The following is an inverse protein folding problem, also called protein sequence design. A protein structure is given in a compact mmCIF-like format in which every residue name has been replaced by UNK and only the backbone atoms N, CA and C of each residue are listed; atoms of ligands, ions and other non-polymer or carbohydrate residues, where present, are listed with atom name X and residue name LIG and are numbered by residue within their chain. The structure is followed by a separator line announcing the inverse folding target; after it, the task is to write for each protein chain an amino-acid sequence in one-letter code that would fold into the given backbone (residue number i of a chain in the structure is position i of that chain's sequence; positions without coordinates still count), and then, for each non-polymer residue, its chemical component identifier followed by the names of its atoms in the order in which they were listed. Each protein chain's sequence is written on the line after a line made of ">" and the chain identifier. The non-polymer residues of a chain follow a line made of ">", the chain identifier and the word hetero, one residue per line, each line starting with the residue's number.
data_IF_590275240539
#
_entry.id   IF_590275240539
#
_cell.length_a   1.000
_cell.length_b   1.000
_cell.length_c   1.000
_cell.angle_alpha   90.00
_cell.angle_beta   90.00
_cell.angle_gamma   90.00
#
_symmetry.space_group_name_H-M   'P 1'
#
loop_
_entity.id
_entity.type
_entity.pdbx_description
1 polymer ?
#
# COMPACT_ATOMS: atom_id res chain seq x y z
N UNK A 1 25.13 -4.53 7.18
CA UNK A 1 23.93 -5.45 6.91
C UNK A 1 22.66 -4.79 5.90
N UNK A 2 23.25 -5.23 4.79
CA UNK A 2 21.80 -4.52 3.60
C UNK A 2 20.66 -5.25 4.54
N UNK A 3 19.99 -4.15 4.71
CA UNK A 3 18.31 -4.56 5.07
C UNK A 3 17.87 -4.93 3.53
N UNK A 4 17.74 -6.25 2.78
CA UNK A 4 16.89 -6.90 1.95
C UNK A 4 15.62 -5.38 2.03
N UNK A 5 15.64 -4.64 1.08
CA UNK A 5 14.14 -3.70 0.99
C UNK A 5 12.94 -4.78 0.83
N UNK A 6 12.16 -5.23 1.46
CA UNK A 6 11.09 -6.03 1.52
C UNK A 6 10.33 -5.56 0.19
N UNK A 7 10.08 -5.54 -0.74
CA UNK A 7 9.18 -5.49 -1.84
C UNK A 7 8.03 -6.57 -1.70
N UNK A 8 6.89 -6.43 -1.82
CA UNK A 8 5.32 -6.93 -1.72
C UNK A 8 4.26 -6.25 -3.05
N UNK A 9 4.57 -7.60 -3.95
CA UNK A 9 3.63 -7.43 -4.91
C UNK A 9 2.36 -7.62 -4.15
N UNK A 10 0.90 -6.41 -4.66
CA UNK A 10 -0.20 -6.49 -4.00
C UNK A 10 -1.10 -6.64 -5.10
N UNK A 11 -2.44 -7.23 -5.17
CA UNK A 11 -3.37 -7.29 -6.01
C UNK A 11 -4.82 -7.06 -5.19
N UNK A 12 -5.50 -5.99 -5.22
CA UNK A 12 -6.06 -6.05 -4.48
C UNK A 12 -7.72 -5.56 -5.21
N UNK A 13 -8.78 -5.53 -5.56
CA UNK A 13 -10.10 -4.24 -5.93
C UNK A 13 -10.21 -3.43 -5.54
N UNK A 14 -10.15 -2.32 -6.54
CA UNK A 14 -10.93 -1.12 -5.86
C UNK A 14 -12.21 -0.91 -5.56
N UNK A 15 -11.86 -0.30 -4.36
CA UNK A 15 -13.53 -0.03 -3.26
C UNK A 15 -14.36 0.52 -4.24
N UNK A 16 -13.99 1.72 -5.15
CA UNK A 16 -14.96 2.29 -5.76
C UNK A 16 -15.39 2.14 -6.95
N UNK A 17 -14.38 1.78 -8.21
CA UNK A 17 -14.56 1.13 -9.63
C UNK A 17 -14.64 -0.35 -9.24
N UNK A 18 -14.34 -0.81 -8.51
CA UNK A 18 -14.08 -2.58 -8.79
C UNK A 18 -13.04 -3.00 -9.38
N UNK A 19 -12.36 -2.40 -10.24
CA UNK A 19 -11.32 -2.69 -11.06
C UNK A 19 -10.22 -3.39 -10.13
N UNK A 20 -9.57 -4.32 -10.94
CA UNK A 20 -8.49 -5.07 -9.86
C UNK A 20 -6.88 -4.17 -10.05
N UNK A 21 -6.84 -3.29 -9.09
CA UNK A 21 -5.38 -3.33 -8.92
C UNK A 21 -4.25 -3.57 -8.70
N UNK A 22 -3.22 -3.34 -9.29
CA UNK A 22 -1.98 -4.17 -9.81
C UNK A 22 -0.74 -3.11 -8.80
N UNK A 23 -0.39 -3.10 -7.71
CA UNK A 23 0.76 -2.36 -7.69
C UNK A 23 1.56 -2.90 -6.75
N UNK A 24 3.14 -2.62 -6.51
CA UNK A 24 4.42 -3.39 -6.21
C UNK A 24 4.13 -2.15 -4.51
N UNK A 25 4.15 -2.44 -3.68
CA UNK A 25 4.70 -1.62 -2.48
C UNK A 25 6.17 -2.17 -1.93
N UNK A 26 6.93 -1.23 -1.89
CA UNK A 26 8.11 -1.31 -1.06
C UNK A 26 8.04 -0.56 -0.09
N UNK A 27 8.51 -1.42 1.17
CA UNK A 27 9.07 -1.21 2.70
C UNK A 27 9.75 0.78 2.64
N UNK A 28 9.82 1.36 3.16
CA UNK A 28 10.17 2.75 2.88
C UNK A 28 11.51 2.66 4.20
N UNK A 29 12.59 3.13 3.91
CA UNK A 29 13.93 2.77 4.36
C UNK A 29 13.28 3.47 6.06
N UNK A 30 12.85 4.56 6.00
CA UNK A 30 12.28 5.49 6.97
C UNK A 30 10.80 5.32 7.53
N UNK A 31 10.41 4.47 7.71
CA UNK A 31 9.08 4.26 8.35
C UNK A 31 9.72 3.69 10.21
N UNK A 32 9.57 5.29 10.76
CA UNK A 32 9.13 4.76 12.19
C UNK A 32 8.32 4.55 13.04
N UNK A 33 7.07 4.75 12.73
CA UNK A 33 5.91 3.70 13.13
C UNK A 33 5.05 3.47 12.38
N UNK A 34 4.75 2.17 12.52
CA UNK A 34 3.25 1.39 11.96
C UNK A 34 2.15 1.61 12.33
N UNK A 35 0.82 1.54 11.86
CA UNK A 35 1.42 0.92 10.13
C UNK A 35 1.28 2.25 9.50
N UNK A 36 1.84 2.51 8.49
CA UNK A 36 2.35 3.52 7.16
C UNK A 36 1.54 3.27 6.31
N UNK A 37 1.07 4.69 6.28
CA UNK A 37 -0.11 5.44 4.75
C UNK A 37 0.65 5.35 3.30
N UNK A 38 0.30 4.67 2.32
CA UNK A 38 0.33 4.96 1.06
C UNK A 38 -0.84 5.46 0.60
N UNK A 39 -0.37 6.58 -0.42
CA UNK A 39 -1.68 7.09 -1.41
C UNK A 39 -1.05 6.76 -2.37
N UNK A 40 -2.45 6.00 -3.42
CA UNK A 40 -2.12 5.13 -4.54
C UNK A 40 -3.56 5.96 -5.58
N UNK A 41 -3.08 6.84 -6.39
CA UNK A 41 -3.75 7.49 -6.88
C UNK A 41 -4.19 6.28 -8.41
N UNK A 42 -5.70 5.96 -8.07
CA UNK A 42 -6.12 4.66 -9.42
C UNK A 42 -7.25 5.60 -10.18
N UNK A 43 -6.69 6.18 -11.16
CA UNK A 43 -7.73 6.77 -12.11
C UNK A 43 -8.24 7.87 -12.03
N UNK A 44 -8.93 7.96 -11.65
CA UNK A 44 -10.12 9.20 -10.75
C UNK A 44 -10.00 9.49 -9.60
N UNK A 45 -9.51 8.64 -8.51
CA UNK A 45 -10.02 8.61 -7.05
C UNK A 45 -8.43 8.09 -6.37
N UNK A 46 -8.36 9.02 -5.49
CA UNK A 46 -6.89 8.16 -4.47
C UNK A 46 -7.63 7.57 -3.44
N UNK A 47 -6.56 6.29 -3.08
CA UNK A 47 -6.47 5.38 -1.88
C UNK A 47 -5.73 5.51 -1.66
N UNK A 48 -6.19 5.58 0.21
CA UNK A 48 -4.94 5.45 1.08
C UNK A 48 -4.96 4.15 1.54
N UNK A 49 -4.02 3.59 1.18
CA UNK A 49 -3.63 2.05 1.76
C UNK A 49 -2.43 2.04 3.31
N UNK A 50 -3.47 1.39 3.72
CA UNK A 50 -2.54 1.25 5.54
C UNK A 50 -2.16 -0.06 5.68
N UNK A 51 -0.58 0.28 5.54
CA UNK A 51 0.46 -1.08 5.57
C UNK A 51 0.58 -1.11 7.28
N UNK A 52 1.14 -2.80 7.48
CA UNK A 52 1.65 -3.19 8.77
C UNK A 52 3.11 -3.35 8.63
N UNK A 53 4.24 -3.79 9.40
CA UNK A 53 5.43 -4.27 9.41
C UNK A 53 5.58 -5.33 8.28
N UNK A 54 4.40 -6.12 8.05
CA UNK A 54 4.80 -7.03 7.08
C UNK A 54 4.34 -6.77 5.84
N UNK A 55 3.91 -5.65 5.69
CA UNK A 55 3.90 -4.96 4.01
C UNK A 55 2.52 -5.80 4.12
N UNK A 56 1.53 -6.20 5.09
CA UNK A 56 0.21 -6.42 4.95
C UNK A 56 -0.21 -5.31 4.88
N UNK A 57 -1.75 -5.36 3.73
CA UNK A 57 -2.74 -4.09 3.92
C UNK A 57 -3.65 -4.49 5.00
N UNK A 58 -3.71 -3.24 6.43
CA UNK A 58 -4.46 -3.37 7.30
C UNK A 58 -6.06 -3.15 6.70
N UNK A 59 -5.64 -1.86 6.54
CA UNK A 59 -6.95 -1.32 5.59
C UNK A 59 -6.51 -0.10 4.85
N UNK A 60 -8.18 -0.04 4.01
CA UNK A 60 -8.23 0.63 2.64
C UNK A 60 -9.38 2.04 2.80
N UNK A 61 -8.85 3.05 2.97
CA UNK A 61 -9.78 4.61 2.87
C UNK A 61 -9.51 5.00 1.13
N UNK A 62 -10.96 5.50 1.40
CA UNK A 62 -10.95 6.37 0.12
C UNK A 62 -11.57 7.78 0.64
N UNK A 63 -11.19 8.84 0.00
CA UNK A 63 -11.44 10.11 -0.08
C UNK A 63 -12.21 10.78 -1.08
#
# INVERSE_FOLDING_TARGET
>A
MAVEKKKRRKIFKCPICKDTIQFIIQAPDNVERYPFMVEYEHGDHVLQIYFDMDLMIREIRHE
#
